data_IF_205283097057
#
_entry.id   IF_205283097057
#
_cell.length_a   1.000
_cell.length_b   1.000
_cell.length_c   1.000
_cell.angle_alpha   90.00
_cell.angle_beta   90.00
_cell.angle_gamma   90.00
#
_symmetry.space_group_name_H-M   'P 1'
#
loop_
_entity.id
_entity.type
_entity.pdbx_description
1 polymer ?
#
# COMPACT_ATOMS: atom_id res chain seq x y z
N UNK A 1 1.75 17.57 6.31
CA UNK A 1 2.72 16.87 5.77
C UNK A 1 2.30 15.82 4.42
N UNK A 2 2.67 16.43 2.72
CA UNK A 2 2.42 15.64 1.74
C UNK A 2 2.92 14.41 2.00
N UNK A 3 1.49 13.32 2.20
CA UNK A 3 1.30 11.73 1.26
C UNK A 3 1.76 11.70 0.34
N UNK A 4 3.01 11.10 -0.19
CA UNK A 4 3.37 11.36 -1.62
C UNK A 4 3.02 9.92 -2.38
N UNK A 5 1.49 10.18 -2.98
CA UNK A 5 0.68 10.19 -4.04
C UNK A 5 1.72 9.24 -5.05
N UNK A 6 1.60 7.96 -5.23
CA UNK A 6 2.51 7.62 -6.38
C UNK A 6 1.31 7.23 -6.90
N UNK A 7 0.54 7.70 -7.99
CA UNK A 7 -0.59 7.54 -9.15
C UNK A 7 0.81 6.45 -10.04
N UNK A 8 0.39 4.95 -10.30
CA UNK A 8 1.45 4.72 -11.20
C UNK A 8 0.43 4.54 -12.48
N UNK A 9 0.89 4.85 -13.63
CA UNK A 9 0.66 5.08 -14.88
C UNK A 9 1.37 3.99 -16.31
N UNK A 10 1.70 2.79 -15.65
CA UNK A 10 2.88 1.97 -16.75
C UNK A 10 2.30 2.34 -18.17
N UNK A 11 3.14 2.92 -18.23
CA UNK A 11 3.47 3.02 -20.15
C UNK A 11 4.43 3.89 -20.15
N UNK A 12 5.89 2.84 -20.13
CA UNK A 12 7.02 3.66 -20.90
C UNK A 12 7.67 2.57 -21.39
N UNK A 13 8.40 2.86 -22.70
CA UNK A 13 9.39 2.36 -23.64
C UNK A 13 10.63 2.74 -23.17
N UNK A 14 11.89 2.04 -22.79
CA UNK A 14 13.20 2.20 -23.19
C UNK A 14 13.65 3.23 -24.17
N UNK A 15 14.37 4.28 -24.03
CA UNK A 15 16.04 3.69 -24.67
C UNK A 15 17.33 4.65 -24.14
N UNK A 16 17.60 3.51 -24.78
CA UNK A 16 19.44 3.30 -23.95
C UNK A 16 20.16 4.61 -24.74
N UNK A 17 21.26 4.79 -23.64
CA UNK A 17 22.46 6.25 -23.86
C UNK A 17 21.82 7.30 -23.40
N UNK A 18 23.10 7.47 -22.28
CA UNK A 18 23.34 9.07 -22.29
C UNK A 18 25.01 9.40 -21.73
N UNK A 19 25.44 9.95 -22.03
CA UNK A 19 27.04 10.38 -22.04
C UNK A 19 27.35 11.28 -20.84
N UNK A 20 28.78 11.21 -20.38
CA UNK A 20 28.88 11.91 -18.41
C UNK A 20 28.64 13.47 -18.73
N UNK A 21 28.51 14.27 -18.30
CA UNK A 21 28.45 15.38 -17.55
C UNK A 21 30.04 16.17 -17.24
N UNK A 22 30.70 16.92 -17.42
CA UNK A 22 31.64 17.24 -16.94
C UNK A 22 31.37 18.75 -15.96
N UNK A 23 31.94 19.17 -14.74
CA UNK A 23 31.81 20.16 -13.47
C UNK A 23 32.85 21.36 -14.36
N UNK A 24 32.30 22.37 -14.00
CA UNK A 24 32.81 23.33 -14.08
C UNK A 24 31.95 24.63 -13.20
N UNK A 25 32.39 25.20 -12.40
CA UNK A 25 31.89 26.40 -11.68
C UNK A 25 32.03 28.25 -12.53
N UNK A 26 31.23 28.74 -12.47
CA UNK A 26 31.52 30.15 -12.28
C UNK A 26 30.20 30.73 -11.55
N UNK A 27 30.81 31.69 -10.88
CA UNK A 27 30.10 32.79 -9.98
C UNK A 27 29.68 33.79 -10.98
N UNK A 28 28.40 34.29 -10.72
CA UNK A 28 28.68 36.22 -10.84
C UNK A 28 27.34 36.48 -10.62
N UNK A 29 27.16 38.49 -10.39
CA UNK A 29 26.10 38.66 -9.58
C UNK A 29 25.04 39.59 -10.30
N UNK A 30 23.72 39.63 -9.43
CA UNK A 30 23.19 40.81 -9.43
C UNK A 30 23.03 41.70 -10.85
N UNK A 31 21.81 42.20 -11.07
CA UNK A 31 21.15 43.29 -11.13
C UNK A 31 19.82 43.37 -11.13
N UNK A 32 18.86 44.18 -10.90
CA UNK A 32 17.33 44.57 -10.99
C UNK A 32 17.16 44.87 -12.06
N UNK A 33 15.52 45.52 -12.38
CA UNK A 33 15.06 46.72 -13.23
C UNK A 33 14.66 46.31 -14.60
N UNK A 34 13.29 46.50 -14.94
CA UNK A 34 12.15 46.55 -14.91
C UNK A 34 11.50 47.39 -16.17
N UNK A 35 10.25 46.71 -16.38
CA UNK A 35 9.16 47.55 -17.53
C UNK A 35 8.85 46.99 -18.76
N UNK A 36 7.64 46.54 -19.50
CA UNK A 36 7.17 47.06 -21.06
C UNK A 36 7.65 47.89 -21.69
N UNK A 37 7.63 46.87 -22.73
CA UNK A 37 6.05 47.45 -24.07
C UNK A 37 6.18 46.62 -25.48
N UNK A 38 5.10 46.30 -25.76
CA UNK A 38 4.68 45.93 -26.89
C UNK A 38 4.55 46.91 -27.71
N UNK A 39 4.22 47.51 -29.28
CA UNK A 39 3.57 46.17 -29.96
C UNK A 39 4.29 46.08 -31.74
N UNK A 40 3.70 44.81 -31.96
CA UNK A 40 3.39 45.23 -33.41
C UNK A 40 2.48 44.00 -34.37
N UNK A 41 1.25 44.19 -34.77
CA UNK A 41 0.36 43.26 -35.52
C UNK A 41 0.36 43.73 -37.03
N UNK A 42 0.61 43.42 -37.71
CA UNK A 42 0.56 43.63 -39.31
C UNK A 42 -0.45 42.36 -39.78
N UNK A 43 -1.58 42.81 -40.47
CA UNK A 43 -2.57 41.15 -41.13
C UNK A 43 -1.85 41.32 -42.72
N UNK A 44 -2.20 39.95 -43.59
CA UNK A 44 -2.36 39.91 -44.61
C UNK A 44 -2.95 38.78 -45.01
N UNK A 45 -3.71 39.09 -46.01
CA UNK A 45 -5.03 37.96 -46.21
C UNK A 45 -4.96 37.37 -47.63
N UNK A 46 -5.00 36.15 -47.48
CA UNK A 46 -5.63 35.23 -48.54
C UNK A 46 -5.57 33.73 -48.42
N UNK A 47 -6.22 33.01 -49.22
CA UNK A 47 -7.14 32.50 -48.96
C UNK A 47 -7.72 30.92 -48.54
N UNK A 48 -9.05 30.97 -47.94
CA UNK A 48 -9.55 29.29 -47.48
C UNK A 48 -9.17 28.57 -48.16
N UNK A 49 -8.66 27.65 -48.10
CA UNK A 49 -8.47 25.88 -48.56
C UNK A 49 -9.02 24.65 -47.46
N UNK A 50 -10.59 24.16 -47.90
CA UNK A 50 -11.01 23.49 -46.75
C UNK A 50 -10.21 22.39 -46.88
N UNK A 51 -10.06 21.74 -46.07
CA UNK A 51 -9.34 20.44 -45.56
C UNK A 51 -10.68 19.61 -45.21
N UNK A 52 -10.87 18.44 -45.55
CA UNK A 52 -11.99 17.61 -44.86
C UNK A 52 -11.68 16.97 -43.63
N UNK A 53 -11.67 17.35 -42.77
CA UNK A 53 -11.21 16.38 -42.00
C UNK A 53 -12.19 14.66 -41.39
N UNK A 54 -11.15 14.08 -42.06
CA UNK A 54 -11.78 12.83 -42.07
C UNK A 54 -11.82 12.05 -40.12
N UNK A 55 -12.72 11.83 -39.53
CA UNK A 55 -13.29 11.70 -38.46
C UNK A 55 -12.63 9.76 -38.33
N UNK A 56 -11.59 9.47 -37.93
CA UNK A 56 -11.45 7.90 -37.74
C UNK A 56 -12.10 7.92 -35.86
N UNK A 57 -13.10 6.88 -36.32
CA UNK A 57 -13.45 6.60 -34.97
C UNK A 57 -12.83 5.66 -34.13
N UNK A 58 -11.95 6.39 -33.34
CA UNK A 58 -11.32 5.52 -32.46
C UNK A 58 -12.09 5.02 -31.21
N UNK A 59 -12.07 4.03 -30.98
CA UNK A 59 -13.28 3.52 -29.84
C UNK A 59 -12.36 3.75 -28.43
N UNK A 60 -13.48 4.19 -27.65
CA UNK A 60 -13.05 4.63 -26.34
C UNK A 60 -12.61 3.40 -25.37
N UNK A 61 -11.73 3.67 -24.94
CA UNK A 61 -11.49 2.66 -24.06
C UNK A 61 -12.01 3.23 -22.76
N UNK A 62 -13.19 2.31 -22.23
CA UNK A 62 -14.11 2.40 -20.75
C UNK A 62 -12.79 3.07 -19.75
N UNK A 63 -12.39 4.21 -19.15
CA UNK A 63 -11.12 4.41 -18.50
C UNK A 63 -13.18 4.01 -17.22
N UNK A 64 -12.40 3.01 -16.23
CA UNK A 64 -12.45 3.20 -14.88
C UNK A 64 -12.98 4.52 -13.92
N UNK A 65 -13.77 4.62 -13.32
CA UNK A 65 -14.08 5.83 -12.71
C UNK A 65 -12.75 5.90 -11.48
N UNK A 66 -11.98 7.00 -11.82
CA UNK A 66 -10.69 6.99 -9.94
C UNK A 66 -11.40 6.45 -9.08
N UNK A 67 -12.53 6.23 -8.95
CA UNK A 67 -12.96 6.51 -7.09
C UNK A 67 -12.73 5.21 -7.13
N UNK A 68 -12.56 4.02 -8.13
CA UNK A 68 -12.67 2.35 -7.49
C UNK A 68 -11.44 1.85 -7.75
N UNK A 69 -10.49 2.67 -8.06
CA UNK A 69 -9.45 1.89 -7.72
C UNK A 69 -8.26 1.08 -6.93
N UNK A 70 -7.49 0.54 -6.80
CA UNK A 70 -6.53 0.04 -5.83
C UNK A 70 -5.79 0.88 -5.77
N UNK A 71 -5.62 1.33 -4.54
CA UNK A 71 -4.25 1.98 -4.18
C UNK A 71 -3.35 1.52 -3.17
N UNK A 72 -1.80 2.08 -3.38
CA UNK A 72 -0.49 1.09 -2.82
C UNK A 72 -0.06 2.35 -1.95
N UNK A 73 -0.14 2.17 -0.91
CA UNK A 73 0.75 3.45 0.49
C UNK A 73 2.15 2.63 0.53
N UNK A 74 2.82 3.28 0.35
CA UNK A 74 4.17 3.36 0.64
C UNK A 74 4.77 4.69 2.12
N UNK A 75 4.69 4.68 3.28
CA UNK A 75 4.38 5.88 4.12
C UNK A 75 5.76 6.78 3.97
N UNK A 76 6.07 7.68 3.75
CA UNK A 76 7.78 8.01 3.55
C UNK A 76 8.32 8.21 4.86
N UNK A 77 8.30 7.33 5.37
CA UNK A 77 8.61 7.80 7.46
C UNK A 77 10.03 7.14 7.47
N UNK A 78 11.38 7.70 8.31
CA UNK A 78 12.33 6.89 8.09
C UNK A 78 12.48 5.93 9.39
N UNK A 79 11.30 5.89 10.18
CA UNK A 79 11.78 4.83 10.96
C UNK A 79 10.88 3.39 10.50
N UNK A 80 10.39 3.74 9.32
CA UNK A 80 9.94 2.41 8.36
C UNK A 80 10.99 1.93 7.60
N UNK A 81 11.58 2.82 7.13
CA UNK A 81 12.75 2.33 6.24
C UNK A 81 14.39 1.43 6.91
N UNK A 82 14.08 2.16 8.41
CA UNK A 82 15.28 1.62 9.27
C UNK A 82 14.63 0.27 9.58
N UNK A 83 13.02 -0.02 9.69
CA UNK A 83 12.35 -1.43 10.35
C UNK A 83 12.67 -2.30 8.69
N UNK A 84 12.41 -1.87 7.90
CA UNK A 84 12.62 -2.64 6.62
C UNK A 84 14.09 -3.25 6.27
N UNK A 85 15.47 -1.74 6.32
CA UNK A 85 16.67 -2.27 6.99
C UNK A 85 17.21 -3.33 7.60
N UNK A 86 16.56 -3.38 8.92
CA UNK A 86 16.42 -4.26 10.25
C UNK A 86 16.10 -5.84 9.49
N UNK A 87 14.96 -5.61 8.95
CA UNK A 87 14.49 -7.09 8.17
C UNK A 87 15.23 -7.33 7.38
N UNK A 88 15.93 -6.58 6.29
CA UNK A 88 16.79 -7.18 4.96
C UNK A 88 17.91 -7.81 5.67
N UNK A 89 18.56 -7.35 6.69
CA UNK A 89 19.83 -7.96 7.08
C UNK A 89 19.97 -9.05 7.69
N UNK A 90 20.42 -9.62 6.79
CA UNK A 90 20.67 -11.89 6.75
C UNK A 90 21.60 -11.77 8.48
N UNK A 91 21.47 -11.01 8.89
CA UNK A 91 22.78 -11.22 9.76
C UNK A 91 21.93 -10.94 11.05
N UNK A 92 20.38 -10.23 10.94
CA UNK A 92 19.94 -10.46 12.15
C UNK A 92 18.94 -11.11 12.62
N UNK A 93 19.81 -11.32 14.37
CA UNK A 93 18.84 -12.48 15.12
C UNK A 93 17.51 -12.17 14.94
N UNK A 94 16.83 -14.47 14.78
CA UNK A 94 15.32 -14.37 15.17
C UNK A 94 14.71 -13.38 15.97
N UNK A 95 15.00 -13.58 17.17
CA UNK A 95 14.20 -12.44 18.48
C UNK A 95 14.34 -11.03 17.86
N UNK A 96 15.51 -10.47 16.99
CA UNK A 96 15.35 -9.15 17.15
C UNK A 96 14.42 -8.91 15.32
N UNK A 97 14.45 -9.95 14.67
CA UNK A 97 14.07 -9.36 13.42
C UNK A 97 12.72 -10.17 14.11
N UNK A 98 12.03 -10.86 14.44
CA UNK A 98 10.27 -10.75 15.32
C UNK A 98 10.14 -9.16 15.58
N UNK A 99 10.99 -9.16 16.75
CA UNK A 99 10.83 -7.49 17.20
C UNK A 99 10.23 -6.29 16.14
N UNK A 100 11.53 -6.38 15.03
CA UNK A 100 11.83 -5.46 13.82
C UNK A 100 10.36 -6.10 13.02
N UNK A 101 9.68 -6.82 12.75
CA UNK A 101 9.01 -6.78 12.21
C UNK A 101 7.44 -6.48 12.52
N UNK A 102 7.25 -6.73 13.96
CA UNK A 102 6.40 -6.67 14.84
C UNK A 102 6.08 -4.69 15.24
N UNK A 103 7.34 -3.89 15.21
CA UNK A 103 7.39 -2.36 15.14
C UNK A 103 7.02 -1.97 14.09
N UNK A 104 7.33 -2.65 12.39
CA UNK A 104 6.66 -2.29 11.60
C UNK A 104 5.41 -2.02 11.19
N UNK A 105 4.94 -3.52 11.85
CA UNK A 105 3.90 -4.02 11.60
C UNK A 105 2.60 -2.56 12.63
N UNK A 106 3.36 -2.82 13.68
CA UNK A 106 2.88 -0.88 14.67
C UNK A 106 2.60 0.23 13.57
N UNK A 107 3.78 0.77 12.65
CA UNK A 107 3.72 1.73 11.96
C UNK A 107 2.90 1.97 11.22
N UNK A 108 2.86 0.43 10.43
CA UNK A 108 2.10 0.80 9.19
C UNK A 108 0.35 0.01 9.17
N UNK A 109 0.29 -0.39 10.23
CA UNK A 109 -0.92 -0.38 11.09
C UNK A 109 -1.41 1.43 11.52
N UNK A 110 -0.96 1.81 11.70
CA UNK A 110 -0.82 3.40 12.62
C UNK A 110 -0.96 4.36 11.32
N UNK A 111 -0.02 4.24 10.90
CA UNK A 111 -0.38 5.16 9.08
C UNK A 111 -1.54 4.44 8.23
N UNK A 112 -1.94 3.34 8.44
CA UNK A 112 -3.23 2.38 7.89
C UNK A 112 -4.66 3.33 8.79
N UNK A 113 -4.85 3.39 9.86
CA UNK A 113 -5.89 4.08 10.50
C UNK A 113 -5.94 5.33 10.03
N UNK A 114 -5.25 6.27 10.13
CA UNK A 114 -5.24 7.64 10.10
C UNK A 114 -6.45 8.39 10.04
N UNK A 115 -7.07 7.84 8.71
CA UNK A 115 -8.09 8.68 8.89
C UNK A 115 -9.28 7.66 8.76
N UNK A 116 -9.24 6.20 8.62
CA UNK A 116 -10.34 5.37 8.55
C UNK A 116 -11.14 4.98 9.76
N UNK A 117 -10.46 5.36 11.46
CA UNK A 117 -11.41 3.94 12.14
C UNK A 117 -12.97 5.04 12.32
N UNK A 118 -13.67 4.29 12.97
CA UNK A 118 -14.81 4.85 13.60
C UNK A 118 -14.95 5.44 14.36
N UNK A 119 -15.66 6.98 14.93
CA UNK A 119 -15.09 7.61 15.41
C UNK A 119 -16.66 8.03 16.51
N UNK A 120 -16.90 8.37 17.47
CA UNK A 120 -18.11 8.72 18.39
C UNK A 120 -17.74 10.29 19.02
N UNK A 121 -18.57 11.38 19.16
CA UNK A 121 -18.18 12.91 19.57
C UNK A 121 -19.41 12.79 20.90
N UNK A 122 -18.81 13.13 21.86
CA UNK A 122 -19.31 13.16 23.18
C UNK A 122 -18.87 14.67 23.96
N UNK A 123 -19.29 14.62 24.87
CA UNK A 123 -18.70 15.51 26.18
C UNK A 123 -18.55 15.01 27.69
N UNK A 124 -17.14 15.09 28.39
CA UNK A 124 -17.21 14.62 29.24
C UNK A 124 -16.64 15.98 30.49
N UNK A 125 -16.37 15.19 31.88
CA UNK A 125 -15.60 16.28 32.82
C UNK A 125 -14.20 16.46 32.78
N UNK A 126 -13.55 17.17 32.43
CA UNK A 126 -12.24 17.20 32.61
C UNK A 126 -11.63 17.61 34.07
N UNK A 127 -11.04 17.59 34.71
CA UNK A 127 -10.41 18.50 35.93
C UNK A 127 -11.28 19.55 36.04
N UNK A 128 -11.01 20.46 34.81
CA UNK A 128 -11.20 21.83 35.14
C UNK A 128 -12.23 22.80 34.62
N UNK A 129 -12.84 21.55 33.33
CA UNK A 129 -14.57 22.03 33.11
C UNK A 129 -15.17 20.86 31.64
N UNK A 130 -15.96 20.87 31.26
CA UNK A 130 -16.24 20.22 30.20
C UNK A 130 -15.87 20.40 29.04
N UNK A 131 -15.75 19.03 28.29
CA UNK A 131 -14.52 19.25 27.47
C UNK A 131 -15.69 18.26 26.08
N UNK A 132 -15.77 18.93 25.29
CA UNK A 132 -15.63 18.18 23.45
C UNK A 132 -14.93 17.19 23.28
N UNK A 133 -14.67 15.76 22.60
CA UNK A 133 -14.20 14.68 22.86
C UNK A 133 -14.58 14.05 21.59
N UNK A 134 -13.26 13.05 21.06
CA UNK A 134 -13.60 12.35 20.13
C UNK A 134 -13.37 10.85 20.77
N UNK A 135 -13.78 9.73 20.21
CA UNK A 135 -13.09 8.47 20.77
C UNK A 135 -13.59 7.73 19.87
N UNK A 136 -12.54 6.62 19.66
CA UNK A 136 -12.59 5.26 18.39
C UNK A 136 -14.00 4.56 19.27
N UNK A 137 -14.89 4.29 18.30
CA UNK A 137 -15.87 3.68 18.79
C UNK A 137 -16.07 2.07 18.92
N UNK A 138 -15.76 2.05 20.36
CA UNK A 138 -15.67 0.26 20.77
C UNK A 138 -16.77 -0.99 20.59
N UNK A 139 -18.01 0.24 19.80
CA UNK A 139 -19.12 -0.44 19.25
C UNK A 139 -18.68 -1.63 18.30
N UNK A 140 -17.48 -0.57 17.73
CA UNK A 140 -17.21 -1.03 15.63
C UNK A 140 -15.52 -1.54 16.12
N UNK A 141 -15.37 -2.76 16.33
CA UNK A 141 -13.55 -2.84 16.25
C UNK A 141 -13.37 -3.19 15.36
N UNK A 142 -12.15 -3.14 15.12
CA UNK A 142 -11.47 -2.85 13.77
C UNK A 142 -11.46 -4.73 13.86
N UNK A 143 -11.39 -5.46 12.88
CA UNK A 143 -10.99 -6.87 12.26
C UNK A 143 -9.61 -6.97 12.17
N UNK A 144 -8.66 -7.76 12.92
CA UNK A 144 -7.58 -7.77 12.44
C UNK A 144 -7.21 -9.18 12.24
N UNK A 145 -7.30 -9.63 11.06
CA UNK A 145 -6.52 -11.07 10.03
C UNK A 145 -5.32 -11.67 9.81
N UNK A 146 -4.27 -11.76 10.63
CA UNK A 146 -3.26 -12.28 10.57
C UNK A 146 -3.19 -13.53 9.88
N UNK A 147 -2.00 -13.29 8.07
CA UNK A 147 -2.25 -14.51 7.75
C UNK A 147 -1.05 -15.74 8.56
N UNK A 148 -1.34 -16.81 8.71
CA UNK A 148 -0.49 -17.93 9.38
C UNK A 148 0.51 -18.23 8.96
N UNK A 149 2.13 -18.48 8.98
CA UNK A 149 2.63 -18.03 10.52
C UNK A 149 2.68 -16.87 10.53
N UNK A 150 3.71 -16.11 8.99
CA UNK A 150 4.25 -14.81 9.43
C UNK A 150 3.39 -13.46 9.88
N UNK A 151 2.36 -13.40 9.41
CA UNK A 151 1.20 -12.56 9.53
C UNK A 151 1.26 -12.21 11.32
N UNK A 152 1.25 -13.64 12.00
CA UNK A 152 1.07 -13.04 13.49
C UNK A 152 2.35 -11.95 13.95
N UNK A 153 3.96 -12.13 13.40
CA UNK A 153 4.95 -11.77 13.92
C UNK A 153 4.74 -10.02 13.42
N UNK A 154 4.10 -9.90 12.48
CA UNK A 154 3.50 -8.53 11.73
C UNK A 154 2.69 -8.07 12.94
N UNK A 155 1.85 -8.74 13.17
CA UNK A 155 0.30 -8.04 14.02
C UNK A 155 0.98 -7.73 15.41
N UNK A 156 2.06 -8.16 16.16
CA UNK A 156 2.16 -8.24 17.19
C UNK A 156 1.79 -7.39 17.81
N UNK A 157 1.85 -6.12 18.07
CA UNK A 157 2.07 -4.85 18.04
C UNK A 157 1.12 -4.04 18.17
N UNK A 158 -0.31 -4.51 17.57
CA UNK A 158 -1.29 -4.11 16.48
C UNK A 158 -2.24 -3.75 17.87
N UNK A 159 -2.38 -3.62 19.16
CA UNK A 159 -2.99 -3.39 20.29
C UNK A 159 -2.63 -2.44 21.23
N UNK A 160 -1.32 -2.25 20.97
CA UNK A 160 -0.56 -0.92 21.48
C UNK A 160 -0.90 0.25 21.09
N UNK A 161 -1.60 0.37 19.50
CA UNK A 161 -1.78 1.37 18.63
C UNK A 161 -3.39 1.15 18.55
N UNK A 162 -4.14 0.34 18.59
CA UNK A 162 -5.65 0.08 18.29
C UNK A 162 -6.22 -0.43 19.36
N UNK A 163 -7.08 0.63 20.18
CA UNK A 163 -7.56 0.54 21.60
C UNK A 163 -9.18 -0.62 21.24
N UNK A 164 -9.61 -0.61 20.00
CA UNK A 164 -10.10 -1.80 20.01
C UNK A 164 -10.73 -2.68 18.62
N UNK A 165 -10.15 -3.99 19.28
CA UNK A 165 -9.66 -4.80 17.83
C UNK A 165 -10.32 -6.41 18.38
N UNK A 166 -10.86 -6.79 17.21
CA UNK A 166 -10.88 -8.53 17.32
C UNK A 166 -9.99 -8.65 16.30
N UNK A 167 -9.17 -10.24 17.25
CA UNK A 167 -8.17 -11.15 16.02
C UNK A 167 -8.74 -12.18 15.41
N UNK A 168 -8.56 -12.47 13.82
CA UNK A 168 -9.04 -13.84 13.66
C UNK A 168 -8.63 -14.90 12.68
N UNK A 169 -8.15 -15.97 13.05
CA UNK A 169 -6.69 -16.66 12.81
C UNK A 169 -7.29 -17.34 11.24
N UNK A 170 -6.65 -16.90 10.39
CA UNK A 170 -6.54 -17.88 8.65
C UNK A 170 -5.27 -18.31 8.47
N UNK A 171 -5.26 -19.51 8.40
CA UNK A 171 -4.13 -19.89 7.91
C UNK A 171 -3.98 -20.75 6.82
N UNK A 172 -3.75 -20.43 5.73
CA UNK A 172 -3.41 -21.27 4.31
C UNK A 172 -2.00 -21.05 3.71
N UNK A 173 -1.35 -22.43 3.32
CA UNK A 173 -0.80 -23.34 2.92
C UNK A 173 -0.42 -22.99 1.31
N UNK A 174 0.67 -22.50 0.50
CA UNK A 174 0.79 -23.06 -0.32
C UNK A 174 1.19 -24.52 -0.83
N UNK A 175 0.52 -25.43 -2.04
CA UNK A 175 1.36 -26.28 -2.32
C UNK A 175 2.51 -25.94 -3.35
N UNK A 176 3.38 -26.85 -3.05
CA UNK A 176 5.33 -26.67 -3.57
C UNK A 176 4.84 -26.60 -5.33
N UNK A 177 4.36 -27.81 -5.62
CA UNK A 177 4.18 -27.98 -7.20
C UNK A 177 3.25 -26.95 -7.76
N UNK A 178 1.82 -27.00 -7.21
CA UNK A 178 0.61 -26.06 -8.15
C UNK A 178 0.58 -24.52 -7.65
N UNK A 179 1.37 -24.67 -6.77
CA UNK A 179 1.54 -22.92 -6.19
C UNK A 179 -0.07 -22.48 -5.80
N UNK A 180 -0.92 -23.16 -5.49
CA UNK A 180 -2.38 -22.86 -5.36
C UNK A 180 -2.41 -23.37 -4.21
N UNK A 181 -2.91 -22.14 -3.47
CA UNK A 181 -3.99 -21.51 -1.95
C UNK A 181 -4.64 -22.88 -1.29
N UNK A 182 -3.99 -23.25 -0.17
CA UNK A 182 -5.03 -24.41 0.37
C UNK A 182 -5.29 -23.78 2.06
N UNK A 183 -6.68 -23.70 2.20
CA UNK A 183 -6.87 -23.09 3.81
C UNK A 183 -6.77 -24.43 4.71
N UNK A 184 -6.10 -24.42 5.30
CA UNK A 184 -5.76 -25.15 6.71
C UNK A 184 -6.31 -24.61 7.99
N UNK A 185 -6.88 -23.46 8.30
CA UNK A 185 -7.38 -23.35 9.23
C UNK A 185 -8.27 -21.92 9.16
N UNK A 186 -9.54 -22.19 9.51
CA UNK A 186 -10.55 -20.79 9.16
C UNK A 186 -11.40 -20.40 10.15
N UNK A 187 -10.56 -19.54 11.40
CA UNK A 187 -11.72 -19.07 12.16
C UNK A 187 -12.00 -17.73 12.18
N UNK A 188 -12.65 -17.38 10.40
CA UNK A 188 -13.42 -15.94 10.21
C UNK A 188 -14.70 -16.23 10.99
N UNK A 189 -15.38 -15.21 11.01
CA UNK A 189 -17.37 -15.59 11.63
C UNK A 189 -17.74 -15.72 9.90
N UNK A 190 -19.15 -16.54 9.97
CA UNK A 190 -19.92 -16.50 9.04
C UNK A 190 -20.21 -15.60 8.31
N UNK A 191 -20.44 -14.40 8.73
CA UNK A 191 -20.87 -13.13 8.50
C UNK A 191 -20.16 -12.21 9.32
N UNK A 192 -19.55 -10.87 8.62
CA UNK A 192 -18.98 -9.34 9.49
C UNK A 192 -20.15 -8.67 9.67
N UNK A 193 -20.06 -7.83 10.75
CA UNK A 193 -20.64 -6.92 11.03
C UNK A 193 -20.76 -5.81 9.37
N UNK A 194 -21.99 -5.09 9.23
CA UNK A 194 -21.80 -4.44 8.06
C UNK A 194 -21.12 -3.21 8.43
N UNK A 195 -20.59 -2.88 7.32
CA UNK A 195 -19.22 -1.93 7.38
C UNK A 195 -17.97 -2.03 8.60
N UNK A 196 -17.77 -3.47 8.69
CA UNK A 196 -16.67 -3.40 9.61
C UNK A 196 -15.39 -3.36 8.93
N UNK A 197 -14.45 -2.72 9.40
CA UNK A 197 -13.13 -2.57 8.93
C UNK A 197 -12.20 -3.58 9.29
N UNK A 198 -11.38 -4.28 8.07
CA UNK A 198 -10.63 -5.21 8.28
C UNK A 198 -9.04 -5.21 8.09
N UNK A 199 -8.27 -5.13 8.66
CA UNK A 199 -6.68 -5.66 8.57
C UNK A 199 -6.36 -6.68 7.89
N UNK A 200 -6.15 -7.20 6.96
CA UNK A 200 -5.74 -8.52 6.22
C UNK A 200 -3.93 -8.02 6.55
N UNK A 201 -3.24 -9.24 7.14
CA UNK A 201 -1.84 -8.85 7.61
C UNK A 201 -0.92 -9.91 7.61
N UNK A 202 -0.38 -10.21 6.29
CA UNK A 202 0.81 -10.31 5.68
C UNK A 202 2.01 -10.07 5.62
N UNK A 203 3.47 -10.60 5.85
CA UNK A 203 4.86 -9.69 5.89
C UNK A 203 5.16 -10.12 4.37
N UNK A 204 4.24 -10.77 3.24
CA UNK A 204 5.18 -11.38 2.28
C UNK A 204 4.31 -11.38 1.02
N UNK A 205 3.62 -9.68 0.56
CA UNK A 205 3.01 -9.91 -0.59
C UNK A 205 3.85 -10.13 -1.93
N UNK A 206 4.27 -11.01 -2.31
CA UNK A 206 5.03 -11.93 -3.76
C UNK A 206 4.48 -12.07 -4.79
N UNK A 207 3.74 -12.88 -5.13
CA UNK A 207 2.73 -13.92 -6.32
C UNK A 207 1.38 -13.47 -5.74
N UNK A 208 1.11 -12.79 -4.76
CA UNK A 208 -0.49 -12.25 -4.43
C UNK A 208 -1.33 -13.88 -4.35
N UNK A 209 -1.46 -14.41 -4.75
CA UNK A 209 -2.31 -16.20 -4.65
C UNK A 209 -2.64 -16.41 -3.37
N UNK A 210 -1.69 -16.04 -1.98
CA UNK A 210 -2.07 -16.24 -0.34
C UNK A 210 -2.83 -14.90 -0.61
N UNK A 211 -2.80 -13.49 -0.57
CA UNK A 211 -4.02 -12.57 -0.45
C UNK A 211 -5.07 -12.80 -1.45
N UNK A 212 -5.05 -13.11 -2.54
CA UNK A 212 -6.47 -13.50 -3.21
C UNK A 212 -6.85 -14.31 -2.50
N UNK A 213 -7.05 -15.34 -2.39
CA UNK A 213 -7.88 -16.31 -1.29
C UNK A 213 -7.78 -16.12 -0.14
N UNK A 214 -7.18 -15.13 0.53
CA UNK A 214 -8.06 -14.78 2.00
C UNK A 214 -8.69 -13.28 1.59
N UNK A 215 -8.98 -12.62 0.46
CA UNK A 215 -9.72 -11.67 0.06
C UNK A 215 -10.99 -12.15 -0.47
N UNK A 216 -10.82 -13.05 -0.89
CA UNK A 216 -12.66 -14.28 -1.82
C UNK A 216 -12.75 -14.70 -0.87
N UNK A 217 -12.27 -14.88 0.13
CA UNK A 217 -12.89 -15.44 1.59
C UNK A 217 -13.66 -14.73 2.32
N UNK A 218 -13.13 -13.35 2.31
CA UNK A 218 -13.97 -12.24 3.00
C UNK A 218 -15.08 -11.39 2.39
N UNK A 219 -14.90 -11.16 1.03
CA UNK A 219 -15.69 -11.10 -0.28
C UNK A 219 -17.17 -12.20 0.06
N UNK A 220 -17.07 -13.33 -0.02
CA UNK A 220 -17.63 -14.51 0.03
C UNK A 220 -19.16 -13.96 1.24
N UNK A 221 -18.21 -13.64 2.57
CA UNK A 221 -18.62 -13.27 3.85
C UNK A 221 -19.50 -12.09 3.96
N UNK A 222 -19.34 -11.09 2.69
CA UNK A 222 -20.18 -9.99 1.98
C UNK A 222 -19.17 -8.80 2.64
N UNK A 223 -17.99 -9.07 2.95
CA UNK A 223 -16.99 -7.47 2.93
C UNK A 223 -16.52 -7.01 1.85
N UNK A 224 -16.92 -5.49 1.76
CA UNK A 224 -16.79 -4.94 0.43
C UNK A 224 -15.35 -4.19 0.67
N UNK A 225 -14.22 -4.17 -0.49
CA UNK A 225 -13.11 -3.87 -0.74
C UNK A 225 -12.85 -3.02 0.06
N UNK A 226 -13.52 -1.62 -0.23
CA UNK A 226 -13.23 -0.29 0.67
C UNK A 226 -13.00 -0.35 2.22
N UNK A 227 -13.73 -1.57 2.50
CA UNK A 227 -13.44 -1.65 3.97
C UNK A 227 -12.40 -2.73 4.69
N UNK A 228 -11.28 -3.10 3.57
CA UNK A 228 -10.15 -4.26 3.80
C UNK A 228 -9.41 -3.17 3.38
N UNK A 229 -7.99 -3.14 4.21
CA UNK A 229 -6.79 -2.47 3.89
C UNK A 229 -5.76 -3.86 4.44
N UNK A 230 -5.27 -4.06 3.44
CA UNK A 230 -3.89 -5.15 3.47
C UNK A 230 -2.90 -4.71 4.19
N UNK A 231 -1.87 -5.47 5.19
CA UNK A 231 -0.86 -4.67 5.61
C UNK A 231 0.65 -5.74 5.64
N UNK A 232 1.22 -5.27 4.91
CA UNK A 232 3.06 -5.83 4.29
C UNK A 232 4.01 -5.47 4.71
N UNK A 233 5.26 -5.68 5.01
CA UNK A 233 6.28 -5.32 5.23
C UNK A 233 6.81 -5.14 3.48
N UNK A 234 6.95 -6.12 2.90
CA UNK A 234 7.31 -6.02 1.42
C UNK A 234 6.09 -6.36 0.50
N UNK A 235 6.19 -5.15 -0.30
CA UNK A 235 5.43 -5.78 -1.52
C UNK A 235 6.16 -6.39 -3.28
N UNK A 236 5.57 -6.92 -4.13
CA UNK A 236 6.22 -6.59 -5.25
C UNK A 236 4.85 -6.64 -6.40
N UNK A 237 5.34 -6.32 -7.45
CA UNK A 237 4.35 -6.02 -8.50
C UNK A 237 3.69 -6.70 -8.92
N UNK A 238 4.38 -8.04 -9.25
CA UNK A 238 3.38 -9.61 -9.54
C UNK A 238 2.10 -9.56 -8.76
N UNK A 239 2.05 -9.54 -7.51
CA UNK A 239 1.12 -9.21 -6.58
C UNK A 239 0.18 -8.20 -6.65
N UNK A 240 0.73 -7.15 -6.51
CA UNK A 240 -0.24 -6.01 -6.91
C UNK A 240 -1.09 -5.52 -7.96
N UNK A 241 -0.46 -5.96 -9.27
CA UNK A 241 -0.86 -6.22 -10.36
C UNK A 241 -2.36 -6.66 -10.45
N UNK A 242 -2.37 -8.12 -9.63
CA UNK A 242 -3.39 -9.13 -9.42
C UNK A 242 -4.42 -8.78 -8.73
N UNK A 243 -4.03 -8.12 -7.53
CA UNK A 243 -4.82 -7.66 -6.86
C UNK A 243 -5.73 -6.23 -7.28
N UNK A 244 -5.17 -5.77 -7.73
CA UNK A 244 -5.52 -4.75 -8.54
C UNK A 244 -6.63 -4.73 -9.52
N UNK A 245 -6.53 -5.89 -10.35
CA UNK A 245 -7.53 -6.23 -11.11
C UNK A 245 -8.48 -7.30 -10.58
N UNK A 246 -8.41 -7.80 -9.33
CA UNK A 246 -9.47 -8.55 -8.78
C UNK A 246 -10.11 -8.02 -7.78
N UNK A 247 -9.17 -6.85 -6.93
CA UNK A 247 -10.01 -5.99 -6.06
C UNK A 247 -10.49 -4.80 -5.67
N UNK A 248 -10.74 -4.10 -6.91
CA UNK A 248 -10.62 -2.68 -7.19
C UNK A 248 -11.02 -1.66 -5.66
N UNK A 249 -10.79 -0.59 -5.34
CA UNK A 249 -11.44 -0.26 -3.95
C UNK A 249 -10.20 -0.61 -3.00
N UNK A 250 -9.43 -1.96 -2.78
CA UNK A 250 -8.80 -2.10 -1.97
C UNK A 250 -7.38 -1.02 -1.83
N UNK A 251 -7.14 -1.22 -0.12
CA UNK A 251 -6.11 -0.69 -0.24
C UNK A 251 -5.08 -1.29 0.50
N UNK A 252 -3.75 -1.10 0.02
CA UNK A 252 -2.37 -1.89 0.04
C UNK A 252 -1.59 -0.83 0.97
N UNK A 253 -0.73 -1.29 2.32
CA UNK A 253 0.47 -0.28 3.10
C UNK A 253 1.17 -1.44 3.16
N UNK A 254 2.31 -1.02 2.63
CA UNK A 254 3.38 -1.88 2.65
C UNK A 254 4.74 -0.97 2.95
N UNK A 255 5.78 -1.33 3.79
CA UNK A 255 7.14 -0.58 3.66
C UNK A 255 7.97 -0.33 2.84
N UNK A 256 7.77 -1.15 1.81
CA UNK A 256 8.62 -0.85 0.45
C UNK A 256 7.98 -2.22 -0.47
N UNK A 257 8.23 -1.21 -1.80
CA UNK A 257 7.86 -2.31 -2.75
C UNK A 257 9.50 -2.57 -3.42
N UNK A 258 9.51 -3.80 -3.75
CA UNK A 258 10.82 -4.47 -4.16
C UNK A 258 10.48 -4.68 -5.97
N UNK A 259 11.54 -4.59 -7.09
CA UNK A 259 11.13 -4.81 -8.05
C UNK A 259 10.56 -6.18 -8.83
N UNK A 260 11.13 -7.76 -8.27
CA UNK A 260 10.35 -8.45 -8.79
C UNK A 260 10.83 -9.73 -7.72
N UNK A 261 9.90 -10.76 -8.32
CA UNK A 261 9.95 -12.20 -7.74
C UNK A 261 10.66 -13.34 -8.69
N UNK A 262 11.33 -14.15 -7.85
CA UNK A 262 12.06 -14.66 -8.51
C UNK A 262 11.18 -16.26 -9.37
N UNK A 263 12.05 -17.41 -9.69
CA UNK A 263 10.93 -18.33 -10.16
C UNK A 263 10.36 -19.21 -9.27
N UNK A 264 11.35 -19.08 -7.64
CA UNK A 264 10.88 -19.61 -6.61
C UNK A 264 9.93 -19.01 -5.92
N UNK A 265 9.86 -17.86 -5.92
CA UNK A 265 8.34 -17.13 -5.34
C UNK A 265 8.92 -16.33 -4.49
N UNK A 266 9.75 -15.76 -4.36
CA UNK A 266 10.44 -15.12 -3.32
C UNK A 266 10.95 -13.45 -4.30
N UNK A 267 10.61 -12.43 -3.31
CA UNK A 267 10.98 -11.31 -3.57
C UNK A 267 12.27 -10.91 -3.67
N UNK A 268 12.89 -10.02 -4.41
CA UNK A 268 14.21 -9.55 -4.76
C UNK A 268 14.44 -8.15 -4.67
N UNK A 269 15.07 -7.39 -3.53
CA UNK A 269 15.87 -8.28 -2.56
C UNK A 269 15.35 -8.96 -1.77
N UNK A 270 13.95 -8.65 -1.29
CA UNK A 270 13.10 -9.22 -0.08
C UNK A 270 14.11 -9.49 1.24
N UNK A 271 13.25 -9.90 2.43
CA UNK A 271 13.90 -10.52 3.10
C UNK A 271 14.25 -11.95 3.56
N UNK A 272 14.01 -12.48 3.00
CA UNK A 272 14.03 -14.06 3.17
C UNK A 272 12.70 -14.64 3.37
N UNK A 273 12.41 -15.73 3.98
CA UNK A 273 10.75 -16.29 4.34
C UNK A 273 10.91 -15.61 5.63
N UNK A 274 10.21 -14.54 5.90
CA UNK A 274 9.47 -14.23 7.29
C UNK A 274 9.11 -14.93 8.48
N UNK A 275 8.47 -16.03 8.02
CA UNK A 275 8.12 -17.26 8.82
C UNK A 275 9.51 -17.68 9.86
N UNK A 276 10.13 -18.05 8.92
CA UNK A 276 11.51 -18.88 9.28
C UNK A 276 12.09 -18.28 10.28
N UNK A 277 12.57 -16.54 9.71
CA UNK A 277 13.22 -15.85 10.63
C UNK A 277 12.57 -15.22 11.23
N UNK A 278 11.32 -15.04 11.62
CA UNK A 278 10.73 -14.88 13.00
C UNK A 278 10.55 -15.87 14.26
N UNK A 279 10.61 -17.11 13.72
CA UNK A 279 10.56 -18.48 14.51
C UNK A 279 11.65 -19.36 14.73
N UNK A 280 13.16 -18.72 14.18
CA UNK A 280 13.84 -19.47 14.13
C UNK A 280 13.77 -21.06 13.38
N UNK A 281 13.10 -21.06 12.24
CA UNK A 281 13.03 -22.47 11.95
C UNK A 281 13.62 -22.84 10.52
N UNK A 282 14.46 -21.68 10.17
CA UNK A 282 15.42 -22.00 8.80
C UNK A 282 15.99 -23.09 9.07
N UNK A 283 16.42 -24.11 7.68
CA UNK A 283 17.10 -25.77 7.92
C UNK A 283 18.65 -25.33 8.31
#
# INVERSE_FOLDING_TARGET
MASSRVIFNLTLPFPSDAPPIPSTCHSLSLSHSSLFTTPKIVCSSAPRRTCGVVYSHMTMEEKLPAENRMLVYVPPHPLIKHWVSVLRNEQTPCPIFRNALAELGRLLMYEAARDWLPTVSGEIQSPLAVASVEFIDPREPLAIIPILRAGLALAEHASSVLPATKTYHLGISRNEETLQPTIYLNKLPEKFADGCKIFVVDPMLATGGTMVAALNLLKDRGVDNKHIKVISAVAAPPALQKLSEQFPGLHVYTGIIDPEVNEKGFIIPGLGDAGDRSYGTDP
#
